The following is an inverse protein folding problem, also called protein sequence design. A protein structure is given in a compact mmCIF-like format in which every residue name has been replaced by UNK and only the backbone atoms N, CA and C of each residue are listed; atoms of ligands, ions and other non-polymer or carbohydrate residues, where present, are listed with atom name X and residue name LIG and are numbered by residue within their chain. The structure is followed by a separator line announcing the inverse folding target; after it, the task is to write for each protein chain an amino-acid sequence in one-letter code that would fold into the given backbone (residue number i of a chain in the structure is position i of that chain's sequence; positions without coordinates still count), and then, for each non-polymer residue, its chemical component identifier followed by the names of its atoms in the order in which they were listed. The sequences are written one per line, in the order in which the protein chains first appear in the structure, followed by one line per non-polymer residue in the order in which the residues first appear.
data_IF_202956068302
#
_entry.id   IF_202956068302
#
_cell.length_a   1.000
_cell.length_b   1.000
_cell.length_c   1.000
_cell.angle_alpha   90.00
_cell.angle_beta   90.00
_cell.angle_gamma   90.00
#
_symmetry.space_group_name_H-M   'P 1'
#
loop_
_entity.id
_entity.type
_entity.pdbx_description
1 polymer ?
#
# COMPACT_ATOMS: atom_id res chain seq x y z
N UNK A 1 40.70 -11.71 -54.91
CA UNK A 1 40.31 -11.47 -53.24
C UNK A 1 39.27 -12.66 -53.09
N UNK A 2 40.14 -13.78 -52.29
CA UNK A 2 39.24 -15.15 -51.70
C UNK A 2 37.63 -14.79 -51.08
N UNK A 3 36.92 -15.39 -51.71
CA UNK A 3 35.63 -15.25 -50.98
C UNK A 3 35.64 -15.88 -49.52
N UNK A 4 36.29 -16.29 -48.85
CA UNK A 4 36.94 -16.59 -47.46
C UNK A 4 36.91 -15.69 -46.49
N UNK A 5 37.61 -14.50 -47.14
CA UNK A 5 38.00 -13.03 -47.07
C UNK A 5 37.00 -11.97 -46.53
N UNK A 6 35.94 -12.37 -47.44
CA UNK A 6 34.77 -11.60 -47.52
C UNK A 6 33.45 -12.19 -46.74
N UNK A 7 33.44 -13.61 -46.82
CA UNK A 7 32.79 -14.46 -45.85
C UNK A 7 32.94 -13.97 -43.62
N UNK A 8 34.24 -13.66 -43.56
CA UNK A 8 34.97 -13.99 -42.43
C UNK A 8 34.79 -12.29 -42.10
N UNK A 9 34.77 -11.30 -43.39
CA UNK A 9 34.59 -9.77 -42.84
C UNK A 9 32.84 -9.50 -42.66
N UNK A 10 31.94 -10.15 -43.17
CA UNK A 10 30.83 -10.45 -42.99
C UNK A 10 30.38 -10.65 -41.53
N UNK A 11 30.79 -11.92 -41.48
CA UNK A 11 30.29 -12.80 -39.77
C UNK A 11 30.80 -11.63 -38.83
N UNK A 12 32.03 -10.91 -39.05
CA UNK A 12 32.33 -10.48 -37.67
C UNK A 12 31.70 -9.28 -37.32
N UNK A 13 31.60 -8.40 -38.73
CA UNK A 13 30.39 -7.03 -38.82
C UNK A 13 28.82 -7.26 -38.25
N UNK A 14 28.41 -8.47 -38.76
CA UNK A 14 27.14 -9.36 -38.07
C UNK A 14 27.26 -9.65 -36.40
N UNK A 15 28.25 -10.03 -36.11
CA UNK A 15 28.03 -10.06 -34.67
C UNK A 15 28.49 -8.88 -34.25
N UNK A 16 29.03 -8.08 -35.07
CA UNK A 16 29.43 -6.68 -33.92
C UNK A 16 28.08 -5.92 -33.73
N UNK A 17 27.31 -5.89 -34.81
CA UNK A 17 25.92 -5.38 -34.69
C UNK A 17 24.94 -6.53 -33.96
N UNK A 18 25.27 -7.59 -33.68
CA UNK A 18 24.08 -7.94 -32.68
C UNK A 18 24.54 -8.15 -31.12
N UNK A 19 25.82 -7.76 -30.79
CA UNK A 19 25.97 -6.94 -29.40
C UNK A 19 25.93 -5.61 -29.04
N UNK A 20 25.77 -4.55 -30.19
CA UNK A 20 25.45 -3.48 -29.65
C UNK A 20 23.70 -2.96 -29.42
N UNK A 21 22.72 -4.17 -29.79
CA UNK A 21 21.85 -3.87 -30.29
C UNK A 21 20.77 -4.33 -29.01
N UNK A 22 21.44 -4.68 -27.84
CA UNK A 22 20.62 -5.46 -26.57
C UNK A 22 21.28 -4.36 -25.34
N UNK A 23 20.85 -3.15 -25.29
CA UNK A 23 21.06 -2.53 -24.27
C UNK A 23 19.05 -2.50 -23.13
N UNK A 24 19.00 -3.74 -23.40
CA UNK A 24 17.59 -4.07 -22.32
C UNK A 24 17.73 -3.09 -21.32
N UNK A 25 17.07 -1.83 -21.37
CA UNK A 25 17.04 -1.40 -19.85
C UNK A 25 15.87 -2.44 -18.70
N UNK A 26 16.79 -3.25 -18.45
CA UNK A 26 16.40 -4.29 -17.52
C UNK A 26 15.80 -3.49 -16.01
N UNK A 27 14.55 -3.11 -16.66
CA UNK A 27 14.26 -2.08 -14.89
C UNK A 27 13.76 -3.46 -14.07
N UNK A 28 15.17 -3.29 -12.54
CA UNK A 28 15.00 -4.58 -11.74
C UNK A 28 13.53 -4.37 -10.80
N UNK A 29 13.28 -5.42 -11.00
CA UNK A 29 12.41 -5.48 -9.87
C UNK A 29 12.81 -6.55 -8.65
N UNK A 30 12.65 -5.55 -7.47
CA UNK A 30 13.43 -6.66 -6.09
C UNK A 30 12.32 -6.50 -5.09
N UNK A 31 12.79 -8.05 -5.29
CA UNK A 31 11.58 -8.68 -3.69
C UNK A 31 12.39 -8.97 -2.07
N UNK A 32 11.67 -8.34 -1.02
CA UNK A 32 11.95 -8.43 -0.03
C UNK A 32 10.94 -8.83 0.71
N UNK A 33 11.63 -10.69 1.21
CA UNK A 33 10.77 -11.31 1.55
C UNK A 33 11.31 -11.82 3.39
N UNK A 34 9.94 -11.97 4.30
CA UNK A 34 10.54 -11.81 5.80
C UNK A 34 9.66 -12.98 6.05
N UNK A 35 9.27 -13.59 7.65
CA UNK A 35 8.45 -14.35 8.41
C UNK A 35 8.17 -13.41 9.51
N UNK A 36 7.37 -13.30 9.90
CA UNK A 36 6.49 -12.57 10.93
C UNK A 36 5.85 -13.78 12.14
N UNK A 37 5.46 -13.29 12.63
CA UNK A 37 4.96 -14.25 14.52
C UNK A 37 3.75 -12.86 14.28
N UNK A 38 2.47 -13.63 14.13
CA UNK A 38 0.70 -12.96 14.03
C UNK A 38 0.26 -13.30 15.48
N UNK A 39 0.64 -12.82 16.01
CA UNK A 39 -0.28 -13.10 17.76
C UNK A 39 -2.30 -12.83 17.28
N UNK A 40 -3.04 -13.98 17.45
CA UNK A 40 -3.86 -14.15 17.30
C UNK A 40 -4.80 -13.89 18.17
N UNK A 41 -5.89 -13.17 18.55
CA UNK A 41 -7.19 -12.62 19.66
C UNK A 41 -6.94 -13.81 20.70
N UNK A 42 -7.15 -14.92 20.39
CA UNK A 42 -7.17 -16.08 21.46
C UNK A 42 -5.80 -16.33 21.93
N UNK A 43 -4.81 -15.82 21.83
CA UNK A 43 -3.53 -16.15 22.46
C UNK A 43 -2.63 -16.83 21.65
N UNK A 44 -3.32 -17.59 20.30
CA UNK A 44 -2.27 -18.35 19.48
C UNK A 44 -1.56 -17.52 18.82
N UNK A 45 -0.49 -18.08 17.86
CA UNK A 45 0.28 -17.14 17.29
C UNK A 45 0.48 -18.16 16.09
N UNK A 46 0.41 -17.71 14.93
CA UNK A 46 0.77 -18.23 13.45
C UNK A 46 1.88 -17.38 13.13
N UNK A 47 2.92 -18.45 11.77
CA UNK A 47 4.12 -18.00 11.22
C UNK A 47 3.24 -17.61 10.00
N UNK A 48 3.72 -15.74 9.25
CA UNK A 48 2.93 -15.67 7.89
C UNK A 48 4.39 -15.41 7.63
N UNK A 49 4.45 -15.89 6.01
CA UNK A 49 5.38 -15.40 4.93
C UNK A 49 5.20 -14.05 4.25
N UNK A 50 5.40 -12.79 4.64
CA UNK A 50 5.40 -11.56 3.69
C UNK A 50 6.48 -11.20 2.51
N UNK A 51 5.90 -10.72 1.50
CA UNK A 51 7.46 -10.31 0.99
C UNK A 51 6.56 -9.17 0.17
N UNK A 52 7.22 -7.86 -0.13
CA UNK A 52 7.40 -6.56 -0.97
C UNK A 52 8.08 -6.59 -2.22
N UNK A 53 7.34 -6.09 -3.21
CA UNK A 53 8.15 -6.42 -3.88
C UNK A 53 8.33 -5.24 -5.14
N UNK A 54 9.05 -4.75 -5.58
CA UNK A 54 9.71 -3.34 -5.82
C UNK A 54 10.00 -2.89 -7.06
N UNK A 55 9.60 -2.42 -7.80
CA UNK A 55 9.43 -2.05 -9.41
C UNK A 55 9.66 -0.94 -9.78
N UNK A 56 11.29 -0.83 -10.13
CA UNK A 56 11.53 0.39 -10.87
C UNK A 56 11.13 0.72 -12.50
N UNK A 57 10.79 0.17 -12.52
CA UNK A 57 9.74 0.33 -14.22
C UNK A 57 8.81 1.35 -13.75
N UNK A 58 8.14 1.27 -12.70
CA UNK A 58 6.99 2.27 -12.30
C UNK A 58 7.67 3.36 -11.61
N UNK A 59 6.74 4.70 -12.40
CA UNK A 59 6.76 5.86 -12.18
C UNK A 59 7.37 6.33 -10.59
N UNK A 60 8.28 7.12 -10.32
CA UNK A 60 8.93 7.22 -9.28
C UNK A 60 9.69 8.72 -9.08
N UNK A 61 9.46 9.98 -8.19
CA UNK A 61 10.12 10.78 -8.11
C UNK A 61 11.59 10.51 -7.75
N UNK A 62 12.49 11.32 -8.48
CA UNK A 62 14.17 11.35 -8.44
C UNK A 62 14.49 11.03 -6.94
N UNK A 63 14.80 9.89 -6.38
CA UNK A 63 15.58 10.20 -4.84
C UNK A 63 14.68 9.20 -4.54
N UNK A 64 13.80 8.56 -4.55
CA UNK A 64 12.87 7.60 -3.62
C UNK A 64 12.81 6.20 -3.68
N UNK A 65 13.96 6.04 -4.68
CA UNK A 65 13.83 4.09 -4.87
C UNK A 65 12.43 3.98 -5.74
N UNK A 66 12.72 2.44 -6.05
CA UNK A 66 11.80 1.74 -6.78
C UNK A 66 10.55 1.95 -5.87
N UNK A 67 9.00 2.40 -6.47
CA UNK A 67 8.21 2.33 -5.95
C UNK A 67 7.72 0.72 -5.03
N UNK A 68 6.79 0.09 -4.49
CA UNK A 68 6.54 -0.92 -4.18
C UNK A 68 5.12 -1.37 -5.29
N UNK A 69 5.26 -1.97 -5.67
CA UNK A 69 4.62 -3.03 -6.97
C UNK A 69 3.80 -3.93 -6.08
N UNK A 70 3.76 -5.02 -5.45
CA UNK A 70 3.29 -5.86 -5.04
C UNK A 70 3.35 -6.37 -3.14
N UNK A 71 2.37 -6.66 -2.71
CA UNK A 71 2.62 -6.97 -1.04
C UNK A 71 1.99 -8.28 -1.09
N UNK A 72 2.40 -9.46 -0.67
CA UNK A 72 2.04 -10.57 -0.62
C UNK A 72 2.19 -11.23 1.00
N UNK A 73 1.19 -11.63 1.17
CA UNK A 73 0.91 -12.73 2.34
C UNK A 73 0.23 -13.99 2.38
N UNK A 74 1.50 -14.87 2.71
CA UNK A 74 1.01 -16.34 2.82
C UNK A 74 1.00 -16.56 3.59
N UNK A 75 0.05 -17.52 4.45
CA UNK A 75 -0.59 -18.13 5.69
C UNK A 75 -1.00 -19.36 5.50
N UNK A 76 -0.68 -20.51 6.60
CA UNK A 76 -1.43 -21.93 6.84
C UNK A 76 -2.71 -21.42 7.91
N UNK A 77 -4.17 -22.18 7.61
CA UNK A 77 -5.46 -21.98 8.10
C UNK A 77 -4.71 -22.58 9.46
N UNK A 78 -5.26 -22.66 10.36
CA UNK A 78 -4.59 -23.00 12.34
C UNK A 78 -5.37 -24.37 11.96
N UNK A 79 -4.68 -25.16 11.94
CA UNK A 79 -5.88 -26.67 12.33
C UNK A 79 -5.76 -27.65 11.23
N UNK A 80 -5.49 -26.91 9.60
CA UNK A 80 -5.57 -27.56 8.40
C UNK A 80 -4.48 -27.48 7.54
N UNK A 81 -4.47 -28.18 6.40
CA UNK A 81 -3.70 -28.27 5.05
C UNK A 81 -3.32 -27.21 4.77
N UNK A 82 -4.50 -26.07 4.67
CA UNK A 82 -4.78 -24.98 3.78
C UNK A 82 -3.86 -24.11 3.88
N UNK A 83 -3.34 -23.48 2.77
CA UNK A 83 -2.86 -22.01 2.54
C UNK A 83 -3.47 -21.16 1.64
N UNK A 84 -3.22 -20.30 1.91
CA UNK A 84 -3.89 -18.53 2.30
C UNK A 84 -2.64 -17.82 1.54
N UNK A 85 -2.97 -17.03 0.83
CA UNK A 85 -2.32 -15.58 -0.08
C UNK A 85 -3.72 -14.47 0.33
N UNK A 86 -2.96 -13.27 0.83
CA UNK A 86 -3.14 -12.46 0.70
C UNK A 86 -2.51 -11.56 -0.22
N UNK A 87 -3.47 -10.62 -0.81
CA UNK A 87 -2.16 -10.16 -2.14
C UNK A 87 -2.64 -8.09 -2.58
N UNK A 88 -1.78 -7.67 -2.61
CA UNK A 88 -2.28 -6.25 -2.65
C UNK A 88 -1.39 -5.65 -4.00
N UNK A 89 -2.17 -5.01 -4.70
CA UNK A 89 -1.08 -4.74 -5.98
C UNK A 89 -1.41 -3.26 -5.79
N UNK A 90 0.05 -2.43 -6.16
CA UNK A 90 0.57 -1.40 -5.87
C UNK A 90 0.82 -0.58 -6.83
N UNK A 91 0.27 -0.79 -7.87
CA UNK A 91 0.54 -0.41 -9.56
C UNK A 91 -0.08 1.31 -9.36
N UNK A 92 0.63 2.03 -9.73
CA UNK A 92 0.06 3.54 -9.75
C UNK A 92 -0.97 3.98 -10.76
N UNK A 93 -1.01 3.25 -11.49
CA UNK A 93 -1.91 3.50 -13.05
C UNK A 93 -2.34 2.35 -13.75
N UNK A 94 -3.41 2.66 -14.64
CA UNK A 94 -4.89 3.53 -14.50
C UNK A 94 -5.63 3.52 -12.60
N UNK A 95 -5.66 2.03 -12.43
CA UNK A 95 -6.26 1.27 -11.22
C UNK A 95 -5.19 0.96 -9.73
N UNK A 96 -5.33 2.38 -9.06
CA UNK A 96 -4.61 1.70 -8.42
C UNK A 96 -5.04 1.31 -6.85
N UNK A 97 -5.49 0.00 -6.80
CA UNK A 97 -6.25 -0.63 -5.70
C UNK A 97 -5.14 -0.96 -3.85
N UNK A 98 -4.02 0.00 -3.86
CA UNK A 98 -2.98 -0.53 -3.22
C UNK A 98 -3.87 -0.51 -1.92
N UNK A 99 -3.54 -1.59 -1.18
CA UNK A 99 -3.67 -2.08 0.29
C UNK A 99 -2.42 -2.07 1.41
N UNK A 100 -2.19 -1.56 2.37
CA UNK A 100 -1.56 -2.15 3.58
C UNK A 100 -2.50 -3.00 4.29
N UNK A 101 -1.69 -3.72 4.46
CA UNK A 101 -2.19 -4.75 5.67
C UNK A 101 -1.80 -4.76 6.90
N UNK A 102 -3.08 -4.40 8.26
CA UNK A 102 -2.93 -3.76 9.33
C UNK A 102 -3.42 -5.17 10.17
N UNK A 103 -3.92 -5.85 9.95
CA UNK A 103 -4.10 -7.27 10.96
C UNK A 103 -4.83 -8.33 9.62
N UNK A 104 -4.40 -9.86 10.79
CA UNK A 104 -4.74 -10.99 10.14
C UNK A 104 -5.15 -11.67 11.05
N UNK A 105 -6.80 -12.25 11.38
CA UNK A 105 -7.23 -13.08 12.90
C UNK A 105 -8.08 -14.10 11.95
N UNK A 106 -8.84 -15.02 12.29
CA UNK A 106 -9.60 -15.93 12.53
C UNK A 106 -10.73 -16.04 12.99
N UNK A 107 -11.72 -16.47 12.50
CA UNK A 107 -13.07 -16.62 13.60
C UNK A 107 -13.43 -17.72 13.27
N UNK A 108 -13.05 -19.19 14.48
CA UNK A 108 -13.05 -20.43 13.66
C UNK A 108 -12.15 -20.57 12.40
N UNK A 109 -12.47 -21.23 11.43
CA UNK A 109 -11.52 -21.22 10.53
C UNK A 109 -11.02 -20.75 9.33
N UNK A 110 -12.19 -18.99 9.31
CA UNK A 110 -11.94 -18.24 8.64
C UNK A 110 -11.44 -16.86 9.07
N UNK A 111 -10.04 -16.85 7.74
CA UNK A 111 -9.33 -15.80 7.63
C UNK A 111 -9.97 -14.65 7.91
N UNK A 112 -9.21 -13.98 8.58
CA UNK A 112 -10.36 -11.93 8.16
C UNK A 112 -9.19 -11.23 8.09
N UNK A 113 -9.00 -10.19 6.87
CA UNK A 113 -7.73 -9.51 7.24
C UNK A 113 -8.47 -7.96 7.16
N UNK A 114 -7.86 -6.74 8.01
CA UNK A 114 -7.86 -5.70 7.73
C UNK A 114 -6.85 -4.95 7.02
N UNK A 115 -7.17 -3.69 6.99
CA UNK A 115 -6.61 -2.97 5.48
C UNK A 115 -6.43 -1.77 5.46
N UNK A 116 -5.77 -0.92 5.40
CA UNK A 116 -5.64 0.73 4.86
C UNK A 116 -5.41 1.08 3.28
N UNK A 117 -6.17 1.61 2.61
CA UNK A 117 -5.55 2.32 1.45
C UNK A 117 -4.39 2.95 1.39
N UNK A 118 -3.13 3.04 0.65
CA UNK A 118 -2.01 3.30 0.54
C UNK A 118 -1.85 4.71 0.23
N UNK A 119 -3.05 5.51 -0.33
CA UNK A 119 -2.61 6.55 -1.18
C UNK A 119 -4.04 6.81 -1.11
N UNK A 120 -4.13 8.11 -1.67
CA UNK A 120 -5.41 9.34 -2.05
C UNK A 120 -6.21 8.55 -2.92
N UNK A 121 -5.77 8.26 -4.21
CA UNK A 121 -6.49 7.84 -5.18
C UNK A 121 -6.84 6.12 -4.61
N UNK A 122 -6.37 5.18 -3.75
CA UNK A 122 -6.48 3.86 -3.42
C UNK A 122 -7.64 4.28 -2.56
N UNK A 123 -7.17 4.94 -1.52
CA UNK A 123 -8.53 6.05 -0.56
C UNK A 123 -9.74 5.97 -1.00
N UNK A 124 -9.84 6.44 -1.94
CA UNK A 124 -10.97 7.17 -2.80
C UNK A 124 -11.84 6.05 -3.80
N UNK A 125 -10.79 4.62 -4.44
CA UNK A 125 -11.23 3.66 -5.51
C UNK A 125 -11.91 2.54 -4.24
N UNK A 126 -11.76 2.56 -2.75
CA UNK A 126 -12.70 2.11 -1.77
C UNK A 126 -13.23 2.51 -1.17
N UNK A 127 -13.94 3.71 -1.79
CA UNK A 127 -14.80 4.54 -1.35
C UNK A 127 -15.01 5.35 -0.34
N UNK A 128 -13.79 6.03 -0.05
CA UNK A 128 -13.00 6.39 1.19
C UNK A 128 -13.86 6.61 2.27
N UNK A 129 -13.45 5.48 2.81
CA UNK A 129 -14.25 4.47 3.89
C UNK A 129 -13.27 5.45 5.52
N UNK A 130 -14.58 5.72 5.90
CA UNK A 130 -14.48 5.93 7.49
C UNK A 130 -14.63 5.51 8.70
N UNK A 131 -14.52 4.75 9.77
CA UNK A 131 -12.47 4.59 9.78
C UNK A 131 -11.97 4.40 8.27
N UNK A 132 -10.73 4.49 7.63
CA UNK A 132 -9.57 4.14 6.59
C UNK A 132 -9.34 3.10 6.89
N UNK A 133 -10.14 2.11 6.98
CA UNK A 133 -10.52 0.39 6.43
C UNK A 133 -11.13 0.07 5.46
N UNK A 134 -10.12 -1.05 5.00
CA UNK A 134 -11.11 -1.98 4.20
C UNK A 134 -11.29 -3.84 4.75
N UNK A 135 -12.61 -4.25 4.82
CA UNK A 135 -12.01 -5.59 5.59
C UNK A 135 -12.28 -6.69 4.62
N UNK A 136 -11.67 -7.66 5.01
CA UNK A 136 -12.08 -9.13 4.21
C UNK A 136 -12.18 -10.62 4.96
N UNK A 137 -13.10 -11.30 4.60
CA UNK A 137 -12.93 -12.57 4.90
C UNK A 137 -12.89 -13.53 3.91
N UNK A 138 -11.93 -14.69 4.66
CA UNK A 138 -11.48 -15.98 3.12
C UNK A 138 -12.73 -16.58 3.35
N UNK A 139 -13.27 -17.24 2.30
CA UNK A 139 -14.34 -18.11 2.19
C UNK A 139 -14.01 -18.88 0.70
N UNK A 140 -12.77 -19.48 0.52
CA UNK A 140 -12.56 -20.25 -0.84
C UNK A 140 -12.02 -18.81 -1.55
N UNK A 141 -12.65 -17.71 -1.33
CA UNK A 141 -11.77 -16.34 -2.36
C UNK A 141 -11.87 -15.42 -1.16
N UNK A 142 -11.46 -13.93 -1.69
CA UNK A 142 -11.14 -13.16 -0.41
C UNK A 142 -12.40 -11.94 -0.74
N UNK A 143 -13.60 -11.80 0.17
CA UNK A 143 -14.86 -11.01 0.15
C UNK A 143 -14.77 -9.88 0.86
N UNK A 144 -15.04 -8.93 0.81
CA UNK A 144 -14.79 -7.59 1.46
C UNK A 144 -16.41 -8.12 1.93
N UNK A 145 -15.76 -7.34 3.61
CA UNK A 145 -17.12 -7.25 4.37
C UNK A 145 -17.14 -5.79 5.11
N UNK A 146 -18.29 -5.55 5.80
CA UNK A 146 -18.18 -4.46 6.36
C UNK A 146 -17.78 -4.45 7.72
N UNK A 147 -17.35 -3.07 8.48
CA UNK A 147 -16.94 -2.99 9.92
C UNK A 147 -17.85 -3.68 10.72
N UNK A 148 -19.24 -3.93 10.38
CA UNK A 148 -20.22 -4.65 11.68
C UNK A 148 -19.70 -6.36 11.47
N UNK A 149 -19.28 -6.84 10.19
CA UNK A 149 -19.26 -7.86 9.87
C UNK A 149 -17.91 -8.12 10.71
N UNK A 150 -17.16 -7.42 10.91
CA UNK A 150 -15.48 -7.57 11.00
C UNK A 150 -15.67 -7.90 12.62
N UNK A 151 -15.01 -8.60 12.94
CA UNK A 151 -15.16 -9.29 14.61
C UNK A 151 -14.14 -8.32 15.59
N UNK A 152 -15.13 -7.66 16.87
CA UNK A 152 -14.44 -6.51 17.44
C UNK A 152 -13.09 -6.95 18.46
N UNK A 153 -12.61 -7.99 18.30
CA UNK A 153 -11.69 -8.31 18.82
C UNK A 153 -10.45 -8.33 18.58
N UNK A 154 -10.35 -8.54 16.99
CA UNK A 154 -9.44 -8.38 16.18
C UNK A 154 -8.65 -6.60 16.28
N UNK A 155 -6.97 -7.02 16.09
CA UNK A 155 -6.41 -5.59 16.91
C UNK A 155 -5.20 -5.54 15.35
N UNK A 156 -4.90 -4.63 15.68
CA UNK A 156 -3.24 -4.39 14.40
C UNK A 156 -2.33 -5.59 15.05
N UNK A 157 -1.94 -6.61 14.40
CA UNK A 157 -1.27 -7.81 14.82
C UNK A 157 0.22 -8.26 13.97
N UNK A 158 0.47 -7.56 12.57
CA UNK A 158 1.50 -7.69 11.45
C UNK A 158 2.35 -6.49 11.45
N UNK A 159 3.81 -6.68 10.68
CA UNK A 159 4.27 -5.07 10.90
C UNK A 159 3.82 -4.31 9.82
N UNK A 160 3.55 -3.16 10.23
CA UNK A 160 2.72 -2.09 9.28
C UNK A 160 3.51 -0.75 8.88
N UNK A 161 4.34 -0.73 9.45
CA UNK A 161 5.04 0.45 8.68
C UNK A 161 6.46 -0.13 7.65
N UNK A 162 6.39 1.22 6.62
CA UNK A 162 6.75 0.92 5.55
C UNK A 162 8.41 0.13 5.55
N UNK A 163 8.78 -0.86 5.28
CA UNK A 163 9.99 -1.64 5.07
C UNK A 163 11.14 -0.75 4.12
N UNK A 164 10.52 0.15 3.78
CA UNK A 164 11.53 1.45 2.98
C UNK A 164 12.55 2.20 3.95
N UNK A 165 11.57 2.24 4.96
CA UNK A 165 12.14 2.89 6.30
C UNK A 165 13.31 1.61 6.80
N UNK A 166 14.74 2.49 6.69
CA UNK A 166 15.86 1.30 7.14
C UNK A 166 15.99 1.30 8.50
N UNK A 167 15.24 1.64 9.60
CA UNK A 167 15.20 1.07 10.92
C UNK A 167 14.23 0.27 11.21
N UNK A 168 13.41 0.08 10.76
CA UNK A 168 12.42 -1.04 10.57
C UNK A 168 12.79 -2.48 9.95
N UNK A 169 13.56 -1.87 8.76
CA UNK A 169 13.85 -3.04 7.82
C UNK A 169 15.36 -3.61 8.43
N UNK A 170 15.99 -2.93 8.88
CA UNK A 170 16.90 -3.91 9.79
C UNK A 170 16.30 -4.58 11.29
N UNK A 171 15.39 -3.38 12.00
CA UNK A 171 14.68 -4.89 13.56
C UNK A 171 14.27 -6.04 12.62
N UNK A 172 13.71 -5.95 11.42
CA UNK A 172 13.06 -7.12 10.97
C UNK A 172 13.80 -8.43 10.25
N UNK A 173 15.34 -7.68 9.33
CA UNK A 173 16.38 -8.79 9.31
C UNK A 173 16.94 -9.01 10.77
N UNK A 174 17.89 -8.37 11.66
CA UNK A 174 17.86 -8.89 12.58
C UNK A 174 16.62 -10.04 13.51
N UNK A 175 15.94 -9.94 13.60
CA UNK A 175 14.96 -10.48 14.26
C UNK A 175 15.11 -12.14 13.51
N UNK A 176 14.76 -12.07 11.85
CA UNK A 176 14.67 -13.33 10.79
C UNK A 176 15.73 -14.08 10.77
N UNK A 177 17.18 -13.28 10.80
CA UNK A 177 18.29 -13.78 10.81
C UNK A 177 18.35 -14.88 12.19
N UNK A 178 17.90 -13.99 13.61
CA UNK A 178 18.38 -14.49 14.82
C UNK A 178 17.38 -15.63 15.30
N UNK A 179 16.39 -15.54 14.70
CA UNK A 179 14.76 -16.51 15.47
C UNK A 179 14.52 -17.38 13.78
N UNK A 180 14.05 -16.99 12.70
CA UNK A 180 13.74 -17.31 11.57
C UNK A 180 12.55 -16.63 11.30
N UNK A 181 12.50 -15.55 12.24
CA UNK A 181 10.63 -14.54 12.19
C UNK A 181 11.17 -13.51 13.13
N UNK A 182 10.30 -13.04 12.70
CA UNK A 182 9.89 -11.32 13.43
C UNK A 182 8.68 -11.82 14.76
N UNK A 183 9.32 -11.82 15.90
CA UNK A 183 8.71 -12.21 16.69
C UNK A 183 7.50 -11.44 17.21
N UNK A 184 6.38 -11.42 17.92
CA UNK A 184 4.75 -10.95 17.77
C UNK A 184 5.24 -9.43 18.63
N UNK A 185 6.01 -10.05 19.98
CA UNK A 185 6.30 -8.91 20.74
C UNK A 185 7.28 -7.63 19.72
N UNK A 186 7.87 -8.61 18.50
CA UNK A 186 8.99 -6.72 18.02
C UNK A 186 8.15 -5.96 16.68
N UNK A 187 6.92 -6.91 16.61
CA UNK A 187 5.76 -6.53 15.61
C UNK A 187 4.93 -5.42 16.55
N UNK A 188 4.81 -5.79 17.89
CA UNK A 188 3.79 -4.67 18.36
C UNK A 188 4.90 -3.83 19.42
N UNK A 189 6.22 -3.60 19.19
CA UNK A 189 7.19 -2.61 19.62
C UNK A 189 7.06 -1.70 18.33
N UNK A 190 7.76 -2.23 17.51
CA UNK A 190 7.75 -1.46 15.42
C UNK A 190 6.40 -0.87 15.48
N UNK A 191 5.33 -0.91 15.38
CA UNK A 191 4.40 -1.17 15.73
C UNK A 191 3.57 0.17 16.79
N UNK A 192 3.99 0.56 17.86
CA UNK A 192 4.21 1.38 19.01
C UNK A 192 5.32 2.56 18.61
N UNK A 193 5.88 2.92 17.93
CA UNK A 193 6.60 3.87 18.14
C UNK A 193 6.53 5.16 18.00
N UNK A 194 7.07 5.83 18.80
CA UNK A 194 6.67 7.62 18.92
C UNK A 194 6.22 7.84 17.67
N UNK A 195 5.08 8.57 17.41
CA UNK A 195 4.45 9.31 16.03
C UNK A 195 3.50 8.87 15.94
N UNK A 196 3.10 8.01 15.81
CA UNK A 196 2.03 6.80 15.54
C UNK A 196 1.00 6.61 16.46
N UNK A 197 -0.50 7.60 15.57
CA UNK A 197 -1.23 7.28 16.89
C UNK A 197 -2.36 6.29 17.20
N UNK A 198 -3.36 6.02 17.81
CA UNK A 198 -3.79 4.68 18.33
C UNK A 198 -4.10 4.14 17.17
N UNK A 199 -4.79 4.25 15.97
CA UNK A 199 -4.56 3.90 14.81
C UNK A 199 -3.58 2.86 14.33
N UNK A 200 -2.58 3.11 15.07
CA UNK A 200 -1.00 2.05 14.96
C UNK A 200 -1.29 0.78 15.80
N UNK A 201 -2.17 0.41 16.32
CA UNK A 201 -1.98 -0.42 17.24
C UNK A 201 -3.57 -1.28 17.40
N UNK A 202 -4.81 -0.71 16.70
CA UNK A 202 -5.90 -1.06 17.15
C UNK A 202 -6.83 -0.48 15.92
N UNK A 203 -7.68 -1.47 15.64
CA UNK A 203 -8.89 -1.54 14.97
C UNK A 203 -9.54 0.28 15.08
N UNK A 204 -9.87 1.32 15.10
CA UNK A 204 -10.60 2.19 15.14
C UNK A 204 -12.16 1.81 14.91
N UNK A 205 -13.25 1.61 15.89
CA UNK A 205 -14.70 1.56 15.19
C UNK A 205 -15.66 2.12 15.24
N UNK A 206 -15.19 3.88 15.84
CA UNK A 206 -15.86 4.90 15.16
C UNK A 206 -14.92 5.63 14.17
N UNK A 207 -16.00 6.68 13.22
CA UNK A 207 -15.45 7.07 12.33
C UNK A 207 -14.44 8.59 12.77
N UNK A 208 -13.49 8.69 11.60
CA UNK A 208 -12.11 9.41 12.58
C UNK A 208 -12.97 10.94 11.63
N UNK A 209 -12.93 12.10 13.01
CA UNK A 209 -13.29 13.37 12.90
C UNK A 209 -11.76 14.23 12.31
N UNK A 210 -12.23 14.48 11.41
CA UNK A 210 -10.83 15.01 10.80
C UNK A 210 -10.30 16.50 11.07
N UNK A 211 -11.48 16.75 11.31
CA UNK A 211 -11.63 18.70 12.15
C UNK A 211 -12.10 19.47 11.02
N UNK A 212 -12.52 20.42 10.66
CA UNK A 212 -12.55 21.33 10.28
C UNK A 212 -11.41 21.51 9.07
N UNK A 213 -11.87 21.53 7.62
CA UNK A 213 -10.79 21.85 6.95
C UNK A 213 -9.62 22.84 7.73
N UNK A 214 -8.41 22.66 7.85
CA UNK A 214 -7.47 23.85 7.91
C UNK A 214 -7.83 25.09 7.19
N UNK A 215 -7.15 26.32 7.46
CA UNK A 215 -7.10 27.53 7.07
C UNK A 215 -5.73 26.94 5.46
N UNK A 216 -6.31 27.68 3.99
CA UNK A 216 -5.15 27.58 3.35
C UNK A 216 -4.06 27.81 3.51
N UNK A 217 -2.51 26.78 3.01
CA UNK A 217 -1.23 27.08 3.36
C UNK A 217 -0.84 26.17 4.29
N UNK A 218 -1.66 25.36 4.71
CA UNK A 218 -0.76 23.99 5.15
C UNK A 218 -0.65 22.91 4.88
N UNK A 219 0.55 22.71 4.37
CA UNK A 219 0.67 21.59 3.53
C UNK A 219 0.34 20.01 3.70
N UNK A 220 0.14 18.98 3.48
CA UNK A 220 -0.14 18.00 3.24
C UNK A 220 -1.26 17.33 4.23
N UNK A 221 -1.70 16.28 3.76
CA UNK A 221 -2.72 15.50 4.50
C UNK A 221 -4.32 16.21 4.61
N UNK A 222 -4.40 17.17 4.14
CA UNK A 222 -5.65 17.75 4.29
C UNK A 222 -6.80 17.07 3.28
N UNK A 223 -7.98 16.40 3.90
CA UNK A 223 -9.60 15.56 3.42
C UNK A 223 -9.97 16.60 3.81
N UNK A 224 -11.12 16.67 2.51
CA UNK A 224 -11.85 17.52 2.23
C UNK A 224 -13.27 16.55 2.16
N UNK A 225 -14.39 17.05 3.50
CA UNK A 225 -15.20 15.69 3.52
C UNK A 225 -16.37 16.18 2.44
N UNK A 226 -16.97 15.25 1.55
CA UNK A 226 -17.59 14.73 0.04
C UNK A 226 -19.05 14.14 0.79
N UNK A 227 -19.95 14.11 -0.08
CA UNK A 227 -21.05 12.98 -0.01
C UNK A 227 -20.86 11.66 -0.24
N UNK A 228 -19.58 11.43 -0.43
CA UNK A 228 -19.61 10.04 -1.01
C UNK A 228 -17.75 9.59 0.22
N UNK A 229 -17.71 10.45 1.30
CA UNK A 229 -16.43 10.54 2.20
C UNK A 229 -15.38 11.58 1.88
N UNK A 230 -14.39 11.15 2.44
CA UNK A 230 -13.22 12.35 2.37
C UNK A 230 -12.27 12.13 0.85
N UNK A 231 -12.25 12.96 0.46
CA UNK A 231 -10.94 13.37 -0.40
C UNK A 231 -9.84 14.11 -0.19
N UNK A 232 -9.08 13.94 -0.59
CA UNK A 232 -7.68 14.80 -0.30
C UNK A 232 -7.50 16.09 -1.10
N UNK A 233 -6.86 17.01 -0.91
CA UNK A 233 -7.14 18.50 -1.00
C UNK A 233 -6.48 18.10 -2.47
N UNK A 234 -5.54 17.75 -3.14
CA UNK A 234 -4.64 17.32 -3.78
C UNK A 234 -5.84 17.34 -5.15
N UNK A 235 -6.55 16.90 -4.99
CA UNK A 235 -7.56 16.63 -5.95
C UNK A 235 -8.28 17.97 -6.67
N UNK A 236 -8.24 18.63 -5.50
CA UNK A 236 -8.74 20.16 -5.77
C UNK A 236 -7.37 21.40 -6.54
N UNK A 237 -6.62 21.12 -5.73
CA UNK A 237 -5.60 21.31 -6.14
C UNK A 237 -4.57 21.61 -8.06
N UNK A 238 -4.93 20.27 -7.99
CA UNK A 238 -4.97 19.38 -9.45
C UNK A 238 -5.53 19.99 -10.59
N UNK A 239 -6.79 20.91 -10.37
CA UNK A 239 -7.90 21.02 -11.58
C UNK A 239 -7.19 22.43 -11.85
N UNK A 240 -7.46 22.44 -13.52
CA UNK A 240 -6.98 23.20 -14.89
C UNK A 240 -7.36 24.81 -14.31
N UNK A 241 -8.58 25.17 -13.72
CA UNK A 241 -9.02 26.37 -13.63
C UNK A 241 -10.38 26.47 -12.41
N UNK A 242 -10.51 27.48 -12.02
CA UNK A 242 -11.22 27.43 -10.60
C UNK A 242 -12.83 26.90 -10.98
N UNK A 243 -13.11 26.92 -12.19
CA UNK A 243 -14.62 26.42 -12.68
C UNK A 243 -14.55 25.02 -12.70
N UNK A 244 -13.20 24.21 -13.29
CA UNK A 244 -12.99 22.85 -12.82
C UNK A 244 -13.06 22.34 -11.19
N UNK A 245 -12.53 23.07 -10.54
CA UNK A 245 -12.63 23.11 -8.69
C UNK A 245 -13.41 22.86 -8.29
N UNK A 246 -14.49 24.17 -8.99
CA UNK A 246 -16.24 24.10 -8.51
C UNK A 246 -16.99 23.01 -8.83
N UNK A 247 -16.81 22.59 -10.23
CA UNK A 247 -17.53 21.62 -10.80
C UNK A 247 -17.51 20.36 -9.61
N UNK A 248 -15.87 20.05 -10.00
CA UNK A 248 -15.29 19.30 -8.94
C UNK A 248 -16.15 18.70 -7.23
N UNK A 249 -16.50 20.54 -6.98
CA UNK A 249 -16.73 20.91 -5.46
C UNK A 249 -18.16 20.12 -5.60
N UNK A 250 -18.93 20.81 -6.44
CA UNK A 250 -20.65 20.34 -7.30
C UNK A 250 -20.80 18.71 -7.21
N UNK A 251 -19.83 18.51 -7.79
CA UNK A 251 -20.11 16.71 -7.76
C UNK A 251 -19.58 15.93 -6.80
N UNK A 252 -18.90 16.07 -6.06
CA UNK A 252 -18.64 15.60 -4.76
C UNK A 252 -19.29 16.04 -3.61
N UNK A 253 -20.06 16.87 -3.70
CA UNK A 253 -21.29 17.55 -2.93
C UNK A 253 -20.90 18.30 -1.68
N UNK A 254 -19.38 18.66 -1.68
CA UNK A 254 -18.54 19.69 -0.88
C UNK A 254 -19.56 20.62 -0.75
N UNK A 255 -19.94 20.99 0.36
CA UNK A 255 -20.51 22.31 1.28
C UNK A 255 -19.81 23.62 0.30
N UNK A 256 -20.55 24.71 -0.37
CA UNK A 256 -20.11 25.48 -0.52
C UNK A 256 -18.88 26.87 0.32
N UNK A 257 -19.02 26.63 1.99
CA UNK A 257 -17.87 27.29 2.67
C UNK A 257 -16.71 26.19 2.71
N UNK A 258 -17.14 25.04 2.50
CA UNK A 258 -15.98 23.64 2.47
C UNK A 258 -14.91 23.56 1.31
N UNK A 259 -15.40 24.27 0.45
CA UNK A 259 -14.68 24.16 -1.27
C UNK A 259 -13.56 24.60 -1.39
N UNK A 260 -12.54 24.45 -1.52
CA UNK A 260 -11.22 24.77 -1.30
C UNK A 260 -11.16 25.76 -2.34
N UNK A 261 -11.81 25.80 -3.71
CA UNK A 261 -11.60 26.15 -4.78
C UNK A 261 -11.30 27.75 -4.92
N UNK A 262 -12.06 28.29 -4.46
CA UNK A 262 -11.92 30.02 -4.02
C UNK A 262 -10.37 30.35 -3.57
N UNK A 263 -10.07 29.81 -3.29
CA UNK A 263 -8.74 29.96 -1.69
C UNK A 263 -7.34 29.75 -2.86
N UNK A 264 -7.36 28.17 -3.35
CA UNK A 264 -6.24 27.74 -3.90
C UNK A 264 -6.19 28.27 -5.35
N UNK A 265 -7.17 29.01 -6.13
CA UNK A 265 -6.90 30.06 -7.20
C UNK A 265 -6.90 31.24 -6.98
N UNK A 266 -6.74 31.64 -5.32
CA UNK A 266 -6.53 33.44 -5.54
C UNK A 266 -5.39 33.73 -5.56
N UNK A 267 -5.13 34.23 -6.93
CA UNK A 267 -3.64 34.90 -7.36
C UNK A 267 -3.02 34.26 -8.42
N UNK A 268 -4.01 33.05 -9.19
CA UNK A 268 -3.47 32.77 -10.53
C UNK A 268 -3.99 33.01 -11.36
#
# INVERSE_FOLDING_TARGET
MNDRQGLLLLCKTICLVLTLGVSMNAYATSTFTWKEEVLLHDGKTIIVERSDTYDSSMNHEIGQGAPLAEHKTTFMIPGTNQTVIWKSDHRPWPDPHSLGLLALDFSGDVPYVATTPSRSIAYMKWGSPNPPYVFFKFVGEWKRVSLEEFPDQFVINVVVPSLKNEQYKKKVIAENTKYGFVRAQIVAEINREPGRGKESYSILRTPIDYGQPRPPGSNSGRMIRTKDGWVGMDWFEGQSSIEACLKLCEKKGVSPQDCPCHTLFKGK
#
